data_IF_577656498935
#
_entry.id   IF_577656498935
#
_cell.length_a   1.000
_cell.length_b   1.000
_cell.length_c   1.000
_cell.angle_alpha   90.00
_cell.angle_beta   90.00
_cell.angle_gamma   90.00
#
_symmetry.space_group_name_H-M   'P 1'
#
loop_
_entity.id
_entity.type
_entity.pdbx_description
1 polymer ?
#
# COMPACT_ATOMS: atom_id res chain seq x y z
N UNK A 1 6.66 4.80 2.82
CA UNK A 1 6.50 4.64 1.54
C UNK A 1 7.76 3.86 0.07
N UNK A 2 8.48 3.82 0.99
CA UNK A 2 9.49 2.56 -0.14
C UNK A 2 8.32 0.69 -0.03
N UNK A 3 7.41 0.45 0.80
CA UNK A 3 6.49 -0.77 0.50
C UNK A 3 5.84 -0.43 -0.32
N UNK A 4 5.09 0.53 -0.58
CA UNK A 4 4.05 0.32 -1.84
C UNK A 4 4.37 0.42 -2.88
N UNK A 5 5.39 0.14 -3.90
CA UNK A 5 6.57 0.25 -5.09
C UNK A 5 6.85 -1.28 -5.36
N UNK A 6 7.69 -1.48 -4.24
CA UNK A 6 8.76 -2.86 -4.22
C UNK A 6 7.75 -3.98 -4.56
N UNK A 7 6.40 -3.98 -3.66
CA UNK A 7 5.96 -5.35 -3.57
C UNK A 7 5.12 -5.88 -4.95
N UNK A 8 4.21 -4.52 -5.66
CA UNK A 8 3.64 -4.83 -6.68
C UNK A 8 4.73 -5.27 -8.35
N UNK A 9 6.49 -4.61 -7.97
CA UNK A 9 6.95 -4.89 -8.98
C UNK A 9 7.61 -6.17 -8.27
N UNK A 10 7.78 -6.98 -7.24
CA UNK A 10 8.98 -8.14 -6.87
C UNK A 10 8.11 -9.28 -6.12
N UNK A 11 7.53 -8.33 -6.16
CA UNK A 11 6.20 -9.32 -4.54
C UNK A 11 5.18 -10.56 -5.38
N UNK A 12 5.32 -10.84 -6.52
CA UNK A 12 4.49 -11.89 -7.36
C UNK A 12 3.33 -11.50 -8.40
N UNK A 13 2.61 -12.01 -8.96
CA UNK A 13 1.86 -11.86 -10.29
C UNK A 13 0.97 -11.38 -9.81
N UNK A 14 0.52 -10.76 -8.60
CA UNK A 14 -0.90 -10.17 -8.47
C UNK A 14 -0.62 -9.03 -7.35
N UNK A 15 -0.83 -7.93 -7.64
CA UNK A 15 -1.10 -6.83 -6.37
C UNK A 15 -2.92 -6.36 -6.08
N UNK A 16 -2.52 -6.69 -4.65
CA UNK A 16 -3.77 -6.51 -3.77
C UNK A 16 -3.86 -5.20 -2.72
N UNK A 17 -4.95 -4.30 -2.48
CA UNK A 17 -4.50 -3.08 -2.06
C UNK A 17 -6.24 -3.11 -1.43
N UNK A 18 -6.11 -3.11 0.19
CA UNK A 18 -6.96 -2.38 1.03
C UNK A 18 -7.56 -1.39 0.68
N UNK A 19 -9.02 -0.91 1.24
CA UNK A 19 -9.48 0.14 0.84
C UNK A 19 -8.74 1.18 2.00
N UNK A 20 -8.55 2.44 1.34
CA UNK A 20 -8.06 3.40 2.42
C UNK A 20 -6.23 3.77 1.96
N UNK A 21 -5.66 1.94 2.17
CA UNK A 21 -4.24 2.31 1.72
C UNK A 21 -3.78 2.68 0.86
N UNK A 22 -4.33 3.30 -0.37
CA UNK A 22 -4.39 3.89 -1.37
C UNK A 22 -3.75 5.20 -1.16
N UNK A 23 -4.36 5.65 -0.19
CA UNK A 23 -3.76 6.94 0.48
C UNK A 23 -2.79 6.94 1.16
N UNK A 24 -2.42 5.81 2.35
CA UNK A 24 -1.97 6.00 3.48
C UNK A 24 -3.26 6.90 4.89
N UNK A 25 -4.23 6.21 4.74
CA UNK A 25 -5.14 6.37 5.68
C UNK A 25 -4.40 6.19 6.91
N UNK A 26 -4.56 6.99 8.16
CA UNK A 26 -4.07 7.46 9.20
C UNK A 26 -4.99 6.68 10.19
N UNK A 27 -4.30 5.88 11.22
CA UNK A 27 -5.29 5.40 12.30
C UNK A 27 -5.26 3.49 12.07
N UNK A 28 -5.92 2.25 12.83
CA UNK A 28 -6.21 1.48 12.67
C UNK A 28 -7.67 1.26 12.40
N UNK A 29 -8.06 0.27 11.73
CA UNK A 29 -9.35 -0.25 11.62
C UNK A 29 -9.93 -1.26 12.78
N UNK A 30 -10.55 -0.57 13.95
CA UNK A 30 -11.56 -1.51 14.79
C UNK A 30 -13.04 -1.87 15.00
N UNK A 31 -13.40 -3.14 14.68
CA UNK A 31 -14.99 -3.18 14.79
C UNK A 31 -15.40 -3.09 16.12
N UNK A 32 -16.51 -2.66 16.41
CA UNK A 32 -17.52 -3.23 17.61
C UNK A 32 -17.29 -3.90 18.11
N UNK A 33 -16.79 -3.95 19.33
CA UNK A 33 -16.81 -5.42 20.63
C UNK A 33 -16.49 -4.84 21.46
N UNK A 34 -16.99 -5.90 22.69
CA UNK A 34 -16.67 -5.51 24.11
C UNK A 34 -15.54 -5.12 24.94
N UNK A 35 -14.78 -5.20 24.25
CA UNK A 35 -13.40 -4.79 24.67
C UNK A 35 -13.07 -3.14 24.23
N UNK A 36 -13.98 -2.01 23.23
CA UNK A 36 -13.89 -0.88 22.83
C UNK A 36 -15.17 -0.67 23.13
N UNK A 37 -16.00 -0.82 23.88
CA UNK A 37 -17.18 -0.12 24.51
C UNK A 37 -18.42 -0.33 23.43
N UNK A 38 -18.39 -1.40 22.15
CA UNK A 38 -19.17 -1.19 20.96
C UNK A 38 -18.47 -0.28 20.67
N UNK A 39 -17.84 0.59 19.82
CA UNK A 39 -17.56 1.78 19.75
C UNK A 39 -16.99 2.09 17.84
N UNK A 40 -17.87 2.59 17.31
CA UNK A 40 -17.45 2.54 15.75
C UNK A 40 -16.66 3.69 15.41
N UNK A 41 -15.91 4.14 16.34
CA UNK A 41 -15.52 5.79 16.02
C UNK A 41 -14.04 4.88 14.86
N UNK A 42 -13.40 4.20 14.86
CA UNK A 42 -12.89 3.63 14.00
C UNK A 42 -13.10 2.66 12.85
N UNK A 43 -14.37 2.54 13.07
CA UNK A 43 -14.95 1.36 11.77
C UNK A 43 -15.37 2.04 10.57
N UNK A 44 -14.64 3.37 10.32
CA UNK A 44 -14.96 4.32 9.10
C UNK A 44 -13.91 4.75 8.08
N UNK A 45 -14.17 5.01 6.90
CA UNK A 45 -13.06 5.25 6.15
C UNK A 45 -12.83 6.96 6.07
N UNK A 46 -11.67 7.75 6.12
CA UNK A 46 -12.00 9.78 5.94
C UNK A 46 -11.42 9.81 4.60
N UNK A 47 -12.57 9.70 3.89
CA UNK A 47 -12.33 10.05 2.51
C UNK A 47 -12.01 11.39 2.06
N UNK A 48 -12.53 12.02 3.44
CA UNK A 48 -12.36 13.74 3.31
C UNK A 48 -11.04 13.83 3.12
N UNK A 49 -9.64 13.05 3.93
CA UNK A 49 -8.43 13.42 3.89
C UNK A 49 -7.49 13.45 2.61
N UNK A 50 -7.97 12.66 1.32
CA UNK A 50 -7.45 12.98 0.18
C UNK A 50 -7.82 14.13 -0.59
N UNK A 51 -8.94 14.83 0.08
CA UNK A 51 -10.02 16.05 -0.70
C UNK A 51 -9.29 17.37 -0.28
N UNK A 52 -8.77 17.41 0.93
CA UNK A 52 -8.03 18.37 1.82
C UNK A 52 -6.55 18.83 1.10
N UNK A 53 -6.66 19.85 0.45
CA UNK A 53 -5.11 20.36 -0.16
C UNK A 53 -4.33 20.67 0.43
N UNK A 54 -4.86 20.79 1.81
CA UNK A 54 -3.56 21.42 2.76
C UNK A 54 -2.96 20.14 3.49
N UNK A 55 -3.36 19.15 3.21
CA UNK A 55 -3.14 18.04 3.75
C UNK A 55 -2.07 17.12 2.48
N UNK A 56 -1.06 15.85 2.79
CA UNK A 56 -0.74 15.29 2.03
C UNK A 56 -1.03 13.87 1.38
N UNK A 57 -2.01 13.43 1.57
CA UNK A 57 -2.46 12.03 1.67
C UNK A 57 -3.10 12.12 0.09
N UNK A 58 -3.18 13.23 -0.69
CA UNK A 58 -3.34 13.06 -2.02
C UNK A 58 -2.35 12.56 -3.21
N UNK A 59 -0.74 13.00 -2.73
CA UNK A 59 -0.18 12.56 -3.13
C UNK A 59 0.39 11.10 -3.24
N UNK A 60 -0.02 10.41 -2.61
CA UNK A 60 -0.16 8.82 -2.14
C UNK A 60 -1.09 8.34 -3.14
N UNK A 61 -2.43 8.98 -2.89
CA UNK A 61 -3.17 8.28 -3.99
C UNK A 61 -2.93 8.80 -5.24
N UNK A 62 -2.14 10.11 -6.03
CA UNK A 62 -2.08 9.94 -7.05
C UNK A 62 -0.87 8.74 -7.76
N UNK A 63 0.12 9.01 -6.76
CA UNK A 63 1.27 7.78 -6.93
C UNK A 63 0.49 6.20 -7.09
N UNK A 64 -0.36 6.20 -6.34
CA UNK A 64 -0.76 4.80 -6.53
C UNK A 64 -1.39 4.60 -7.91
N UNK A 65 -2.15 5.46 -8.20
CA UNK A 65 -2.70 5.63 -9.78
C UNK A 65 -1.95 5.88 -10.72
N UNK A 66 -0.97 6.39 -10.39
CA UNK A 66 0.14 6.53 -12.03
C UNK A 66 1.00 5.25 -11.91
N UNK A 67 1.49 4.41 -10.57
CA UNK A 67 1.16 3.24 -10.49
C UNK A 67 0.93 1.68 -11.30
N UNK A 68 -0.58 1.99 -11.28
CA UNK A 68 -1.54 1.29 -11.45
C UNK A 68 -1.43 1.40 -12.80
N UNK A 69 -1.21 2.72 -13.54
CA UNK A 69 -1.38 2.83 -14.94
C UNK A 69 -0.74 2.28 -15.44
N UNK A 70 0.83 3.02 -15.10
CA UNK A 70 2.49 1.99 -15.09
C UNK A 70 2.33 0.23 -15.48
N UNK A 71 1.29 -0.21 -14.37
CA UNK A 71 1.43 -1.46 -14.41
C UNK A 71 0.49 -2.01 -15.72
N UNK A 72 -0.94 -1.54 -15.84
CA UNK A 72 -1.62 -2.03 -17.01
C UNK A 72 -0.92 -1.33 -18.60
N UNK A 73 -0.05 -0.77 -18.90
CA UNK A 73 0.71 -0.15 -19.43
C UNK A 73 2.06 -0.90 -20.13
N UNK A 74 2.78 -2.06 -19.08
CA UNK A 74 3.96 -2.08 -19.21
C UNK A 74 3.35 -3.79 -18.76
N UNK A 75 2.08 -4.24 -18.71
CA UNK A 75 1.94 -5.57 -17.80
C UNK A 75 2.93 -6.37 -17.33
N UNK A 76 3.61 -5.94 -16.10
CA UNK A 76 4.87 -6.47 -15.21
C UNK A 76 4.38 -7.28 -14.56
N UNK A 77 3.15 -7.35 -13.95
CA UNK A 77 2.67 -8.39 -13.17
C UNK A 77 2.59 -9.59 -13.80
N UNK A 78 2.93 -10.02 -15.08
CA UNK A 78 2.33 -10.72 -15.89
C UNK A 78 4.03 -11.79 -16.33
N UNK A 79 4.89 -10.36 -16.16
CA UNK A 79 6.08 -10.40 -16.92
C UNK A 79 6.84 -11.98 -15.88
N UNK A 80 8.07 -12.77 -16.55
CA UNK A 80 8.73 -13.39 -15.94
C UNK A 80 9.49 -12.47 -14.78
N UNK A 81 10.01 -13.55 -13.73
CA UNK A 81 10.29 -12.83 -12.41
C UNK A 81 11.11 -12.08 -12.95
N UNK A 82 11.62 -10.80 -11.92
CA UNK A 82 12.29 -9.90 -12.09
C UNK A 82 13.65 -10.11 -11.69
N UNK A 83 14.80 -10.08 -12.27
CA UNK A 83 16.47 -10.42 -11.95
C UNK A 83 16.72 -9.11 -11.26
N UNK A 84 17.22 -9.52 -9.81
CA UNK A 84 17.89 -8.71 -9.03
C UNK A 84 19.66 -8.49 -9.24
N UNK A 85 19.54 -7.53 -9.82
CA UNK A 85 21.18 -7.57 -9.90
C UNK A 85 21.65 -7.29 -8.96
N UNK A 86 21.52 -6.44 -7.67
CA UNK A 86 22.52 -6.34 -6.65
C UNK A 86 21.75 -6.73 -5.24
N UNK A 87 22.26 -7.94 -4.71
CA UNK A 87 22.04 -7.83 -3.58
C UNK A 87 22.95 -7.80 -2.60
N UNK A 88 22.07 -7.10 -1.13
CA UNK A 88 22.64 -6.70 -0.54
C UNK A 88 23.93 -8.07 0.34
N UNK A 89 25.43 -7.62 0.23
CA UNK A 89 25.39 -8.98 1.27
C UNK A 89 25.12 -8.98 2.14
N UNK A 90 23.79 -9.23 3.00
CA UNK A 90 23.83 -9.74 4.17
C UNK A 90 24.81 -10.88 4.50
N UNK A 91 25.52 -10.82 5.55
CA UNK A 91 26.76 -11.31 6.37
C UNK A 91 25.57 -12.59 6.99
N UNK A 92 25.82 -13.68 6.30
CA UNK A 92 25.29 -14.71 7.24
C UNK A 92 25.22 -14.73 8.39
N UNK A 93 24.21 -14.85 9.38
CA UNK A 93 24.57 -15.14 10.39
C UNK A 93 22.85 -15.24 11.03
N UNK A 94 21.65 -15.94 11.53
CA UNK A 94 21.09 -16.81 12.59
C UNK A 94 19.81 -17.65 12.10
N UNK A 95 20.33 -18.56 11.56
CA UNK A 95 19.92 -20.07 12.40
C UNK A 95 20.20 -19.72 13.99
#
# INVERSE_FOLDING_TARGET
MLDLTIKPCLGGEVYLNFMGNQFGHPECLDFPRPGNNESYHYARRQRNLTDDDLLKYHFLGEFYWAMNELGERFDWLHSDPAYVSWKLPIALDFF
#
